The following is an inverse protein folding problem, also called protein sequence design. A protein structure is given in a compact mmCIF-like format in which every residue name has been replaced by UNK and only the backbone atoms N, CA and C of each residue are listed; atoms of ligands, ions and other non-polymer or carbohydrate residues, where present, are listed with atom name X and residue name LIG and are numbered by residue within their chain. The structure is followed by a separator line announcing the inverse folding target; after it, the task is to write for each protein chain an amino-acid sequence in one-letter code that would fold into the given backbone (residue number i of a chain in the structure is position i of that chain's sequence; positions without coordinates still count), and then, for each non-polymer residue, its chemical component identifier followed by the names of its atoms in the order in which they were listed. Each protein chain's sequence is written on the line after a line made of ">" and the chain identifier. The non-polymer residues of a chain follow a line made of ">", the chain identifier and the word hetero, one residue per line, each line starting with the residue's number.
data_IF_652669688857
#
_entry.id   IF_652669688857
#
_cell.length_a   1.000
_cell.length_b   1.000
_cell.length_c   1.000
_cell.angle_alpha   90.00
_cell.angle_beta   90.00
_cell.angle_gamma   90.00
#
_symmetry.space_group_name_H-M   'P 1'
#
loop_
_entity.id
_entity.type
_entity.pdbx_description
1 polymer ?
#
# COMPACT_ATOMS: atom_id res chain seq x y z
N UNK A 1 -11.79 -27.19 0.74
CA UNK A 1 -10.40 -26.51 1.09
C UNK A 1 -10.33 -25.45 -0.52
N UNK A 2 -10.83 -25.77 -1.56
CA UNK A 2 -11.46 -24.67 -2.71
C UNK A 2 -11.97 -23.42 -1.95
N UNK A 3 -12.96 -23.69 -0.90
CA UNK A 3 -13.45 -21.99 -0.57
C UNK A 3 -12.57 -21.37 -0.15
N UNK A 4 -11.68 -21.84 1.00
CA UNK A 4 -10.35 -20.61 1.14
C UNK A 4 -9.12 -20.50 0.11
N UNK A 5 -8.93 -21.42 -0.42
CA UNK A 5 -7.78 -20.91 -1.37
C UNK A 5 -8.33 -20.47 -2.86
N UNK A 6 -7.73 -19.43 -3.44
CA UNK A 6 -7.90 -18.62 -4.08
C UNK A 6 -8.11 -17.30 -4.36
N UNK A 7 -8.46 -16.72 -5.36
CA UNK A 7 -9.11 -15.00 -5.36
C UNK A 7 -10.37 -15.46 -4.52
N UNK A 8 -10.93 -14.25 -3.34
CA UNK A 8 -12.30 -14.05 -3.53
C UNK A 8 -12.90 -13.19 -3.75
N UNK A 9 -14.13 -12.79 -4.25
CA UNK A 9 -14.77 -12.03 -4.80
C UNK A 9 -14.79 -11.09 -4.00
N UNK A 10 -14.27 -9.66 -4.95
CA UNK A 10 -14.55 -8.43 -4.38
C UNK A 10 -15.26 -7.73 -3.14
N UNK A 11 -16.71 -7.91 -3.21
CA UNK A 11 -18.03 -8.16 -1.99
C UNK A 11 -17.57 -8.53 -0.72
N UNK A 12 -17.22 -10.22 -1.19
CA UNK A 12 -16.50 -10.57 0.52
C UNK A 12 -15.60 -9.66 0.95
N UNK A 13 -14.30 -9.55 0.41
CA UNK A 13 -13.35 -8.56 0.69
C UNK A 13 -13.71 -7.71 1.19
N UNK A 14 -14.36 -7.00 0.38
CA UNK A 14 -15.01 -5.58 1.26
C UNK A 14 -16.13 -5.61 1.76
N UNK A 15 -16.53 -6.65 2.19
CA UNK A 15 -17.73 -6.47 3.54
C UNK A 15 -17.11 -6.99 4.59
N UNK A 16 -15.93 -7.69 4.38
CA UNK A 16 -15.23 -8.04 5.99
C UNK A 16 -14.40 -7.01 6.59
N UNK A 17 -13.35 -6.32 5.10
CA UNK A 17 -12.67 -5.23 5.35
C UNK A 17 -14.00 -4.06 6.80
N UNK A 18 -15.13 -4.00 5.55
CA UNK A 18 -16.30 -3.06 6.48
C UNK A 18 -16.57 -3.03 8.10
N UNK A 19 -16.78 -4.66 7.94
CA UNK A 19 -16.71 -5.42 9.41
C UNK A 19 -15.62 -4.88 10.48
N UNK A 20 -14.75 -5.40 9.99
CA UNK A 20 -13.32 -4.93 10.84
C UNK A 20 -13.25 -3.51 11.11
N UNK A 21 -13.76 -2.54 10.16
CA UNK A 21 -13.53 -1.36 10.34
C UNK A 21 -14.38 -0.76 11.41
N UNK A 22 -15.79 -1.46 11.19
CA UNK A 22 -17.00 -0.82 11.88
C UNK A 22 -16.77 -1.32 13.81
N UNK A 23 -15.88 -2.48 13.79
CA UNK A 23 -15.63 -3.28 14.88
C UNK A 23 -14.22 -1.99 15.69
N UNK A 24 -13.19 -1.89 14.23
CA UNK A 24 -12.07 -0.93 15.33
C UNK A 24 -12.95 1.03 15.48
N UNK A 25 -13.90 1.59 14.86
CA UNK A 25 -14.41 2.32 14.60
C UNK A 25 -15.09 2.25 16.33
N UNK A 26 -16.05 1.38 17.06
CA UNK A 26 -16.74 0.59 17.64
C UNK A 26 -15.72 0.99 19.41
N UNK A 27 -14.56 0.40 18.63
CA UNK A 27 -13.46 0.37 20.25
C UNK A 27 -12.85 1.71 19.93
N UNK A 28 -12.99 2.77 19.30
CA UNK A 28 -12.33 4.18 19.16
C UNK A 28 -10.77 4.03 18.71
N UNK A 29 -10.46 2.65 17.94
CA UNK A 29 -9.40 2.39 17.34
C UNK A 29 -9.37 2.75 16.13
N UNK A 30 -8.14 3.61 15.16
CA UNK A 30 -7.55 3.63 13.83
C UNK A 30 -6.87 2.40 13.05
N UNK A 31 -7.46 2.45 12.05
CA UNK A 31 -6.99 1.55 10.78
C UNK A 31 -5.80 2.36 9.87
N UNK A 32 -4.55 2.61 10.56
CA UNK A 32 -3.47 3.50 10.15
C UNK A 32 -2.31 2.56 10.01
N UNK A 33 -1.81 2.42 8.78
CA UNK A 33 -0.16 2.28 8.32
C UNK A 33 0.73 3.50 8.16
N UNK A 34 0.28 4.67 8.05
CA UNK A 34 1.51 5.32 7.88
C UNK A 34 2.19 6.15 8.85
N UNK A 35 1.27 5.87 9.65
CA UNK A 35 1.52 6.56 11.20
C UNK A 35 2.91 5.14 11.95
N UNK A 36 2.84 4.16 11.97
CA UNK A 36 3.94 3.31 11.73
C UNK A 36 5.23 3.38 11.34
N UNK A 37 5.50 4.18 10.20
CA UNK A 37 6.79 4.54 9.77
C UNK A 37 7.05 5.49 10.60
N UNK A 38 6.19 6.48 10.90
CA UNK A 38 6.52 7.62 11.48
C UNK A 38 7.07 7.23 13.38
N UNK A 39 6.47 6.32 13.52
CA UNK A 39 7.00 5.87 14.97
C UNK A 39 7.89 4.95 15.20
N UNK A 40 8.05 3.83 13.81
CA UNK A 40 9.73 3.42 13.79
C UNK A 40 10.60 4.61 13.92
N UNK A 41 10.38 5.33 12.91
CA UNK A 41 11.31 6.65 13.12
C UNK A 41 11.41 7.44 14.13
N UNK A 42 10.55 7.58 15.13
CA UNK A 42 10.38 7.85 16.24
C UNK A 42 11.44 7.56 17.68
N UNK A 43 11.33 5.81 17.16
CA UNK A 43 12.71 4.70 17.74
C UNK A 43 13.67 5.25 17.23
N UNK A 44 14.09 6.05 16.73
CA UNK A 44 15.61 5.72 16.06
C UNK A 44 16.53 6.81 16.31
N UNK A 45 17.21 7.05 15.52
CA UNK A 45 18.17 8.72 16.21
C UNK A 45 17.80 9.83 15.64
N UNK A 46 16.95 9.83 15.15
CA UNK A 46 15.83 10.89 14.79
C UNK A 46 14.64 11.59 15.95
N UNK A 47 14.40 11.21 16.59
CA UNK A 47 13.74 11.37 17.93
C UNK A 47 14.81 12.62 18.45
N UNK A 48 15.56 13.02 18.71
CA UNK A 48 16.93 13.92 19.20
C UNK A 48 16.86 15.17 18.53
N UNK A 49 16.43 14.87 16.93
CA UNK A 49 17.09 15.87 15.92
C UNK A 49 15.58 16.67 15.48
N UNK A 50 14.61 16.03 15.63
CA UNK A 50 13.45 16.70 14.86
C UNK A 50 12.38 16.68 15.78
N UNK A 51 11.58 17.78 16.00
CA UNK A 51 10.58 18.15 16.83
C UNK A 51 9.09 17.18 16.46
N UNK A 52 9.31 16.95 15.52
CA UNK A 52 7.90 15.64 14.47
C UNK A 52 8.19 14.95 14.84
N UNK A 53 9.59 13.77 15.23
CA UNK A 53 9.39 12.77 15.82
C UNK A 53 9.73 12.61 17.01
N UNK A 54 9.70 14.15 17.83
CA UNK A 54 10.03 13.61 19.52
C UNK A 54 8.20 13.38 19.81
N UNK A 55 8.14 12.17 19.90
CA UNK A 55 6.14 11.81 20.36
C UNK A 55 6.48 10.72 21.23
N UNK A 56 5.68 10.26 22.02
CA UNK A 56 5.45 8.56 22.58
C UNK A 56 5.15 7.69 21.78
N UNK A 57 6.10 6.96 20.94
CA UNK A 57 5.45 5.66 20.11
C UNK A 57 4.39 4.58 21.66
N UNK A 58 4.90 4.96 22.64
CA UNK A 58 3.77 3.98 22.93
C UNK A 58 2.15 4.20 23.10
N UNK A 59 1.95 5.10 22.84
CA UNK A 59 0.76 5.68 22.86
C UNK A 59 0.09 5.27 21.21
N UNK A 60 0.88 5.01 20.45
CA UNK A 60 0.60 4.09 18.78
C UNK A 60 0.72 2.66 18.86
N UNK A 61 0.75 1.93 20.20
CA UNK A 61 0.77 0.26 20.12
C UNK A 61 -0.20 -0.37 19.15
N UNK A 62 -1.31 0.46 19.02
CA UNK A 62 -2.63 -0.82 18.75
C UNK A 62 -1.79 -0.17 17.18
N UNK A 63 -1.49 0.66 16.46
CA UNK A 63 -0.94 0.59 15.25
C UNK A 63 -0.04 -0.32 14.50
N UNK A 64 0.83 -0.71 15.82
CA UNK A 64 2.33 -1.18 15.65
C UNK A 64 1.33 -2.84 15.14
N UNK A 65 0.74 -3.28 16.28
CA UNK A 65 -0.21 -4.53 15.68
C UNK A 65 -0.66 -4.62 14.58
N UNK A 66 -1.79 -3.97 14.39
CA UNK A 66 -2.39 -3.83 13.14
C UNK A 66 -0.90 -3.81 11.89
N UNK A 67 0.13 -3.38 12.04
CA UNK A 67 1.05 -3.38 10.76
C UNK A 67 2.00 -4.94 11.04
N UNK A 68 1.81 -5.39 11.94
CA UNK A 68 2.31 -6.17 12.12
C UNK A 68 1.42 -7.56 11.76
N UNK A 69 0.02 -7.74 12.33
CA UNK A 69 -1.04 -8.58 11.90
C UNK A 69 -1.09 -8.25 10.11
N UNK A 70 -1.13 -7.16 9.32
CA UNK A 70 -1.37 -7.39 8.20
C UNK A 70 0.23 -7.92 7.11
N UNK A 71 1.29 -7.93 7.84
CA UNK A 71 2.82 -8.73 7.48
C UNK A 71 2.63 -9.97 8.03
N UNK A 72 2.00 -10.97 8.72
CA UNK A 72 1.90 -12.16 9.23
C UNK A 72 0.56 -12.63 8.19
N UNK A 73 -0.24 -11.74 8.11
CA UNK A 73 -1.74 -12.03 7.17
C UNK A 73 -1.38 -11.93 5.53
N UNK A 74 -0.24 -11.47 5.16
CA UNK A 74 0.40 -11.08 3.86
C UNK A 74 1.18 -12.52 3.87
N UNK A 75 2.09 -13.24 4.52
CA UNK A 75 2.60 -13.90 4.61
C UNK A 75 1.41 -15.36 4.59
N UNK A 76 0.84 -15.52 5.37
CA UNK A 76 -0.06 -16.55 5.88
C UNK A 76 -0.83 -16.64 4.40
N UNK A 77 -1.23 -15.61 3.92
CA UNK A 77 -1.82 -15.60 2.29
C UNK A 77 -0.87 -16.41 1.17
N UNK A 78 0.58 -15.82 1.31
CA UNK A 78 0.88 -16.06 0.05
C UNK A 78 1.70 -17.12 0.16
N UNK A 79 1.74 -17.87 1.79
CA UNK A 79 2.67 -18.90 1.25
C UNK A 79 1.49 -20.43 1.53
N UNK A 80 0.23 -20.11 2.11
CA UNK A 80 -0.81 -20.82 2.14
C UNK A 80 -2.25 -20.90 1.61
N UNK A 81 -2.37 -20.05 1.26
CA UNK A 81 -3.69 -19.44 0.67
C UNK A 81 -3.76 -18.91 -1.09
N UNK A 82 -3.16 -18.66 -1.68
CA UNK A 82 -2.51 -18.60 -2.81
C UNK A 82 -2.05 -19.76 -3.46
N UNK A 83 -3.29 -19.70 -4.66
CA UNK A 83 -2.84 -21.16 -5.58
C UNK A 83 -2.05 -20.09 -6.29
N UNK A 84 -0.95 -20.75 -7.20
CA UNK A 84 0.19 -20.22 -7.92
C UNK A 84 -0.54 -20.15 -9.26
N UNK A 85 -1.44 -21.09 -9.89
CA UNK A 85 -2.64 -20.96 -11.14
C UNK A 85 -3.34 -20.38 -12.12
N UNK A 86 -3.92 -19.41 -10.62
CA UNK A 86 -4.95 -18.58 -10.89
C UNK A 86 -5.03 -17.31 -10.20
N UNK A 87 -3.81 -16.82 -10.16
CA UNK A 87 -3.59 -15.59 -9.09
C UNK A 87 -3.54 -13.99 -9.36
N UNK A 88 -3.86 -14.02 -11.01
CA UNK A 88 -3.94 -12.69 -11.88
C UNK A 88 -4.61 -12.81 -12.76
N UNK A 89 -6.38 -13.17 -13.37
CA UNK A 89 -6.72 -13.20 -13.94
C UNK A 89 -7.17 -11.66 -14.88
N UNK A 90 -5.71 -10.77 -15.44
CA UNK A 90 -5.60 -9.49 -15.94
C UNK A 90 -6.19 -9.45 -16.97
N UNK A 91 -6.61 -8.61 -17.49
CA UNK A 91 -6.99 -7.95 -18.46
C UNK A 91 -6.38 -7.75 -19.85
N UNK A 92 -6.78 -8.75 -20.75
CA UNK A 92 -6.29 -9.07 -21.77
C UNK A 92 -5.37 -7.47 -22.12
N UNK A 93 -6.89 -6.62 -22.42
CA UNK A 93 -5.82 -5.08 -22.86
C UNK A 93 -4.56 -4.98 -22.33
N UNK A 94 -4.59 -4.97 -20.45
CA UNK A 94 -4.13 -4.42 -19.86
C UNK A 94 -2.11 -5.35 -19.94
N UNK A 95 -2.28 -6.20 -20.60
CA UNK A 95 -1.08 -7.20 -21.03
C UNK A 95 -0.60 -6.55 -22.47
N UNK A 96 -1.66 -6.17 -23.29
CA UNK A 96 -0.83 -5.40 -24.59
C UNK A 96 -0.51 -4.17 -23.68
N UNK A 97 -1.02 -3.19 -23.06
CA UNK A 97 -0.56 -2.11 -22.84
C UNK A 97 1.17 -2.59 -21.68
N UNK A 98 0.79 -3.22 -21.31
CA UNK A 98 2.39 -3.73 -20.69
C UNK A 98 3.60 -4.19 -21.29
N UNK A 99 2.93 -4.66 -22.52
CA UNK A 99 4.58 -5.51 -23.74
C UNK A 99 4.70 -4.35 -24.52
N UNK A 100 3.80 -3.07 -24.60
CA UNK A 100 4.23 -1.83 -25.21
C UNK A 100 5.00 -0.55 -24.48
N UNK A 101 5.25 -1.00 -22.78
CA UNK A 101 6.02 -0.14 -21.88
C UNK A 101 6.89 -1.32 -21.53
N UNK A 102 7.83 -2.51 -22.20
CA UNK A 102 8.63 -3.43 -22.24
C UNK A 102 8.49 -3.99 -20.61
N UNK A 103 7.20 -3.80 -20.33
CA UNK A 103 7.05 -4.79 -18.99
C UNK A 103 6.52 -6.15 -18.80
N UNK A 104 7.15 -7.13 -18.20
CA UNK A 104 7.00 -8.41 -18.64
C UNK A 104 5.56 -8.63 -17.80
N UNK A 105 4.44 -9.35 -18.32
CA UNK A 105 3.23 -9.84 -17.84
C UNK A 105 3.63 -10.79 -16.73
N UNK A 106 3.23 -10.10 -15.54
CA UNK A 106 3.20 -11.19 -14.12
C UNK A 106 2.91 -12.51 -14.38
N UNK A 107 4.10 -13.30 -14.16
CA UNK A 107 3.55 -14.82 -14.61
C UNK A 107 3.92 -15.77 -13.41
N UNK A 108 1.93 -15.65 -13.18
CA UNK A 108 1.75 -16.12 -11.78
C UNK A 108 1.95 -14.96 -10.20
N UNK A 109 3.18 -14.07 -10.61
CA UNK A 109 3.94 -13.40 -9.42
C UNK A 109 2.70 -12.34 -9.62
N UNK A 110 2.46 -11.82 -7.79
CA UNK A 110 1.81 -10.28 -7.67
C UNK A 110 1.68 -9.31 -8.52
N UNK A 111 3.03 -9.59 -9.01
CA UNK A 111 3.54 -8.15 -9.76
C UNK A 111 4.71 -8.04 -10.67
N UNK A 112 4.81 -7.38 -11.66
CA UNK A 112 6.12 -7.61 -13.04
C UNK A 112 7.42 -7.63 -12.18
N UNK A 113 8.23 -8.89 -12.58
CA UNK A 113 9.23 -8.57 -12.00
C UNK A 113 10.53 -7.26 -12.54
N UNK A 114 10.14 -6.65 -13.15
CA UNK A 114 10.67 -5.25 -13.87
C UNK A 114 10.65 -4.68 -12.55
N UNK A 115 9.84 -4.29 -11.89
CA UNK A 115 9.75 -3.50 -10.79
C UNK A 115 9.82 -4.27 -9.28
N UNK A 116 9.57 -5.73 -9.48
CA UNK A 116 9.39 -6.33 -7.81
C UNK A 116 10.56 -7.17 -7.96
N UNK A 117 11.35 -7.17 -8.60
CA UNK A 117 12.35 -7.93 -8.21
C UNK A 117 13.73 -7.33 -7.58
N UNK A 118 14.03 -8.45 -6.38
CA UNK A 118 15.61 -7.75 -6.03
C UNK A 118 16.58 -7.38 -6.65
N UNK A 119 16.72 -8.00 -7.65
CA UNK A 119 18.10 -7.69 -8.79
C UNK A 119 17.74 -6.50 -9.66
N UNK A 120 16.62 -6.30 -10.18
CA UNK A 120 16.38 -5.17 -10.47
C UNK A 120 16.14 -3.95 -9.88
N UNK A 121 15.53 -3.99 -8.30
CA UNK A 121 15.71 -2.89 -7.42
C UNK A 121 17.11 -2.56 -7.43
N UNK A 122 18.42 -3.22 -7.01
CA UNK A 122 19.82 -2.39 -7.38
C UNK A 122 20.49 -2.08 -8.36
N UNK A 123 19.30 -2.21 -9.20
CA UNK A 123 20.00 -1.43 -10.79
C UNK A 123 20.38 0.06 -10.58
N UNK A 124 20.99 0.74 -11.27
CA UNK A 124 20.35 1.97 -11.17
C UNK A 124 19.14 3.01 -11.55
N UNK A 125 18.42 2.29 -12.17
CA UNK A 125 17.06 2.36 -12.79
C UNK A 125 16.24 2.04 -11.69
N UNK A 126 16.25 1.06 -11.10
CA UNK A 126 15.30 0.50 -10.16
C UNK A 126 15.54 0.95 -8.67
N UNK A 127 17.12 1.34 -8.72
CA UNK A 127 17.37 2.12 -7.32
C UNK A 127 16.50 3.27 -6.97
N UNK A 128 16.70 4.34 -8.44
CA UNK A 128 16.69 5.56 -8.37
C UNK A 128 15.19 5.66 -8.50
N UNK A 129 13.88 5.06 -9.19
CA UNK A 129 12.25 4.42 -9.13
C UNK A 129 11.88 4.47 -7.83
N UNK A 130 12.85 3.40 -6.90
CA UNK A 130 12.45 3.62 -5.79
C UNK A 130 12.65 4.44 -4.69
N UNK A 131 13.75 4.89 -4.81
CA UNK A 131 14.21 6.30 -3.90
C UNK A 131 13.51 7.67 -4.71
N UNK A 132 13.28 7.73 -5.13
CA UNK A 132 12.39 8.82 -5.59
C UNK A 132 10.64 8.40 -5.66
N UNK A 133 10.21 7.46 -5.42
CA UNK A 133 9.29 7.28 -5.23
C UNK A 133 8.88 7.23 -3.98
N UNK A 134 9.76 6.25 -3.07
CA UNK A 134 9.68 6.43 -1.42
C UNK A 134 9.68 7.80 -1.18
N UNK A 135 10.71 8.65 -1.40
CA UNK A 135 11.18 10.02 -1.28
C UNK A 135 9.58 10.42 -1.24
N UNK A 136 9.09 10.40 -2.49
CA UNK A 136 7.28 11.20 -2.50
C UNK A 136 6.82 10.64 -1.70
N UNK A 137 6.11 9.68 -1.43
CA UNK A 137 5.39 9.04 -0.21
C UNK A 137 5.89 9.54 0.72
N UNK A 138 6.78 9.72 1.13
CA UNK A 138 7.39 10.14 2.66
C UNK A 138 7.20 11.25 2.85
N UNK A 139 7.47 11.85 1.52
CA UNK A 139 7.17 13.50 1.54
C UNK A 139 5.60 14.03 1.92
N UNK A 140 4.95 13.08 1.04
CA UNK A 140 3.46 13.68 0.83
C UNK A 140 2.02 13.03 1.60
N UNK A 141 2.83 11.77 2.53
CA UNK A 141 1.69 11.27 3.23
C UNK A 141 1.77 12.55 4.68
N UNK A 142 3.09 12.72 5.60
CA UNK A 142 2.66 13.45 6.16
C UNK A 142 1.83 15.28 5.84
N UNK A 143 2.24 15.62 4.74
CA UNK A 143 1.39 16.75 4.62
C UNK A 143 -0.08 16.77 4.14
N UNK A 144 -0.30 15.47 3.18
CA UNK A 144 -1.15 14.65 3.39
C UNK A 144 -2.15 14.94 5.19
N UNK A 145 -1.08 14.41 5.82
CA UNK A 145 -1.92 14.48 7.09
C UNK A 145 -2.34 12.52 7.37
N UNK A 146 -2.24 12.15 6.34
CA UNK A 146 -2.44 10.48 6.47
C UNK A 146 -1.84 9.65 5.37
N UNK A 147 -2.51 8.22 5.06
CA UNK A 147 -1.86 7.94 3.84
C UNK A 147 -3.57 7.38 3.26
N UNK A 148 -3.50 6.23 1.98
CA UNK A 148 -4.83 5.91 1.86
C UNK A 148 -5.61 4.97 2.93
N UNK A 149 -4.85 4.08 3.68
CA UNK A 149 -5.73 3.29 5.04
C UNK A 149 -6.31 4.26 6.04
N UNK A 150 -5.96 5.34 6.19
CA UNK A 150 -6.11 6.98 6.86
C UNK A 150 -7.31 7.30 6.36
N UNK A 151 -7.16 7.86 5.36
CA UNK A 151 -8.05 8.48 4.35
C UNK A 151 -8.99 7.99 3.86
N UNK A 152 -8.50 7.23 2.64
CA UNK A 152 -9.64 6.40 2.40
C UNK A 152 -10.38 5.49 2.64
N UNK A 153 -9.87 4.68 3.70
CA UNK A 153 -10.31 3.41 4.40
C UNK A 153 -10.90 4.30 5.91
N UNK A 154 -10.30 4.90 6.74
CA UNK A 154 -10.61 4.95 8.02
C UNK A 154 -11.69 6.51 7.73
N UNK A 155 -10.72 7.83 6.43
CA UNK A 155 -11.49 9.22 6.82
C UNK A 155 -12.81 8.98 6.01
N UNK A 156 -13.06 8.35 5.11
CA UNK A 156 -14.10 8.49 4.27
C UNK A 156 -15.40 7.39 4.49
N UNK A 157 -14.70 6.43 5.68
CA UNK A 157 -15.75 5.76 6.35
C UNK A 157 -16.28 6.65 7.58
N UNK A 158 -15.28 7.49 7.83
CA UNK A 158 -16.32 8.67 9.20
C UNK A 158 -16.76 10.14 8.43
N UNK A 159 -17.01 9.57 7.01
CA UNK A 159 -17.46 10.97 6.03
C UNK A 159 -16.54 12.31 6.57
N UNK A 160 -14.96 12.13 6.21
CA UNK A 160 -14.50 13.35 7.02
C UNK A 160 -14.16 13.96 5.37
N UNK A 161 -14.50 15.18 4.88
CA UNK A 161 -14.57 15.97 4.05
C UNK A 161 -12.44 16.15 3.72
N UNK A 162 -12.13 16.64 4.59
CA UNK A 162 -10.63 17.00 4.24
C UNK A 162 -10.30 15.21 3.80
N UNK A 163 -10.44 14.09 4.22
CA UNK A 163 -10.51 12.75 2.96
C UNK A 163 -10.61 12.63 2.26
N UNK A 164 -12.07 12.95 2.03
CA UNK A 164 -12.54 12.93 0.59
C UNK A 164 -11.72 13.70 -0.49
N UNK A 165 -11.19 14.72 -0.34
CA UNK A 165 -9.76 16.05 -0.86
C UNK A 165 -8.89 15.09 -1.15
N UNK A 166 -8.73 14.70 0.00
CA UNK A 166 -6.99 13.98 -0.27
C UNK A 166 -7.02 12.60 -0.83
N UNK A 167 -7.92 11.91 -1.03
CA UNK A 167 -8.33 11.07 -1.46
C UNK A 167 -8.28 11.15 -3.16
N UNK A 168 -9.07 12.23 -3.92
CA UNK A 168 -9.42 12.89 -5.01
C UNK A 168 -7.65 12.72 -5.66
N UNK A 169 -6.90 13.66 -4.70
CA UNK A 169 -5.51 13.92 -4.67
C UNK A 169 -4.82 13.03 -5.07
N UNK A 170 -4.80 11.78 -4.26
CA UNK A 170 -4.13 10.34 -4.65
C UNK A 170 -4.71 9.89 -5.43
N UNK A 171 -5.67 9.58 -6.13
CA UNK A 171 -6.64 9.13 -7.57
C UNK A 171 -6.12 9.64 -8.48
N UNK A 172 -5.65 11.56 -8.85
CA UNK A 172 -5.09 12.35 -9.91
C UNK A 172 -4.27 11.57 -9.74
N UNK A 173 -3.01 11.68 -8.67
CA UNK A 173 -1.44 11.44 -8.57
C UNK A 173 -0.97 9.75 -9.39
N UNK A 174 -2.13 9.33 -8.98
CA UNK A 174 -2.03 8.15 -9.50
C UNK A 174 -2.05 7.66 -10.91
N UNK A 175 -3.27 8.19 -11.67
CA UNK A 175 -3.50 8.46 -13.28
C UNK A 175 -2.51 9.31 -14.00
N UNK A 176 -1.86 10.37 -12.91
CA UNK A 176 -0.97 10.54 -13.94
C UNK A 176 0.37 10.09 -13.90
N UNK A 177 0.80 8.94 -12.79
CA UNK A 177 1.83 8.50 -12.86
C UNK A 177 1.56 6.90 -13.41
N UNK A 178 0.58 6.61 -13.81
CA UNK A 178 0.10 5.31 -14.50
C UNK A 178 0.23 5.73 -16.08
N UNK A 179 -0.22 6.77 -16.86
CA UNK A 179 -0.36 7.61 -17.94
C UNK A 179 1.07 8.11 -18.22
N UNK A 180 1.71 9.00 -17.60
CA UNK A 180 2.79 9.77 -17.62
C UNK A 180 4.20 9.21 -17.08
N UNK A 181 4.39 8.92 -15.45
CA UNK A 181 5.54 8.63 -15.16
C UNK A 181 6.12 7.05 -15.70
N UNK A 182 4.88 5.84 -15.80
CA UNK A 182 5.28 4.91 -15.57
C UNK A 182 5.74 4.53 -17.53
N UNK A 183 4.83 5.55 -18.23
CA UNK A 183 5.63 5.33 -19.65
C UNK A 183 6.73 6.17 -19.99
N UNK A 184 6.88 7.60 -19.69
CA UNK A 184 8.52 7.99 -19.38
C UNK A 184 9.91 7.10 -19.29
N UNK A 185 9.42 6.37 -18.05
CA UNK A 185 10.57 5.76 -17.31
C UNK A 185 10.90 4.24 -17.70
N UNK A 186 9.55 3.43 -18.52
CA UNK A 186 10.09 1.87 -18.68
C UNK A 186 9.69 2.36 -20.01
N UNK A 187 8.69 2.90 -20.87
CA UNK A 187 8.94 2.64 -22.31
C UNK A 187 9.97 3.04 -23.09
#
# INVERSE_FOLDING_TARGET
>A
MEVIQGTWHWAISGFLIGLIMLVLTYFGKTFGMSSNLRNICSMTFAKKKIEYFDFDWKEQKWNLSIALGAVVGGFIASYFLMDATDVLQINPKTIENLQQLNIDAPNGNLGPDAIFSLEKAFTLKGFSVLLFGGFLIGFGTPYAGGCTSGHAISGLSNFQIPSLIAVIGFFIGGLLSAHFLIPLIFG
#
